data_IF_816324391494
#
_entry.id   IF_816324391494
#
_cell.length_a   1.000
_cell.length_b   1.000
_cell.length_c   1.000
_cell.angle_alpha   90.00
_cell.angle_beta   90.00
_cell.angle_gamma   90.00
#
_symmetry.space_group_name_H-M   'P 1'
#
loop_
_entity.id
_entity.type
_entity.pdbx_description
1 polymer ?
#
# COMPACT_ATOMS: atom_id res chain seq x y z
N UNK A 1 -11.00 8.92 -3.14
CA UNK A 1 -10.15 7.78 -2.31
C UNK A 1 -8.58 7.86 -2.03
N UNK A 2 -7.96 7.50 -1.63
CA UNK A 2 -6.74 8.28 -0.66
C UNK A 2 -5.99 7.60 -2.33
N UNK A 3 -6.26 6.32 -2.51
CA UNK A 3 -5.58 6.16 -3.51
C UNK A 3 -5.42 6.71 -5.06
N UNK A 4 -6.79 7.32 -5.02
CA UNK A 4 -7.13 8.25 -6.30
C UNK A 4 -6.14 9.40 -5.94
N UNK A 5 -5.97 9.88 -4.82
CA UNK A 5 -5.19 11.14 -4.32
C UNK A 5 -3.89 10.62 -4.68
N UNK A 6 -3.41 9.82 -4.28
CA UNK A 6 -1.69 9.33 -4.91
C UNK A 6 -1.40 8.84 -6.62
N UNK A 7 -2.76 8.86 -7.30
CA UNK A 7 -2.47 8.63 -8.78
C UNK A 7 -2.38 9.93 -9.28
N UNK A 8 -2.90 11.04 -8.75
CA UNK A 8 -2.92 12.35 -9.03
C UNK A 8 -1.56 13.22 -8.78
N UNK A 9 -1.30 12.76 -7.71
CA UNK A 9 0.16 13.61 -6.82
C UNK A 9 1.78 12.55 -7.52
N UNK A 10 2.87 13.53 -7.22
CA UNK A 10 3.93 13.13 -7.14
C UNK A 10 3.93 12.00 -6.27
N UNK A 11 3.67 12.05 -5.68
CA UNK A 11 4.00 10.85 -4.34
C UNK A 11 3.75 9.60 -4.67
N UNK A 12 3.95 9.01 -6.11
CA UNK A 12 4.06 7.72 -6.33
C UNK A 12 5.40 7.29 -7.32
N UNK A 13 6.02 6.69 -7.04
CA UNK A 13 7.63 6.52 -7.76
C UNK A 13 7.29 5.36 -8.07
N UNK A 14 7.09 5.19 -9.71
CA UNK A 14 7.22 3.68 -10.73
C UNK A 14 7.91 2.57 -10.32
N UNK A 15 7.24 1.69 -9.30
CA UNK A 15 7.95 0.51 -9.69
C UNK A 15 8.62 -0.23 -10.80
N UNK A 16 10.09 -0.48 -11.15
CA UNK A 16 10.27 -0.88 -11.86
C UNK A 16 10.48 -2.48 -11.79
N UNK A 17 9.97 -3.14 -10.80
CA UNK A 17 9.65 -4.78 -11.09
C UNK A 17 8.16 -4.95 -11.70
N UNK A 18 7.21 -3.74 -12.19
CA UNK A 18 6.10 -3.97 -12.54
C UNK A 18 6.10 -4.03 -14.39
N UNK A 19 5.46 -4.75 -14.86
CA UNK A 19 5.89 -4.78 -16.31
C UNK A 19 4.88 -3.99 -17.18
N UNK A 20 3.93 -3.23 -15.95
CA UNK A 20 2.84 -1.91 -16.99
C UNK A 20 2.11 -2.58 -17.85
N UNK A 21 1.75 -3.63 -17.79
CA UNK A 21 0.61 -4.83 -18.88
C UNK A 21 0.20 -4.99 -17.98
N UNK A 22 0.15 -6.22 -17.41
CA UNK A 22 -0.49 -6.84 -16.26
C UNK A 22 -0.71 -6.02 -14.84
N UNK A 23 0.04 -5.24 -14.85
CA UNK A 23 0.46 -4.85 -13.07
C UNK A 23 1.47 -3.43 -13.41
N UNK A 24 0.24 -2.60 -12.84
CA UNK A 24 0.73 -0.96 -12.99
C UNK A 24 1.06 -0.38 -11.56
N UNK A 25 1.63 0.46 -11.08
CA UNK A 25 2.01 1.03 -9.67
C UNK A 25 3.24 1.57 -9.64
N UNK A 26 3.05 1.32 -8.27
CA UNK A 26 4.59 2.48 -7.65
C UNK A 26 4.34 2.32 -6.11
N UNK A 27 5.93 2.93 -6.17
CA UNK A 27 6.28 3.13 -4.38
C UNK A 27 5.31 4.45 -4.09
N UNK A 28 5.29 4.33 -2.36
CA UNK A 28 4.22 5.34 -2.04
C UNK A 28 5.87 6.14 -1.51
N UNK A 29 5.84 7.21 -1.47
CA UNK A 29 7.08 8.21 -1.23
C UNK A 29 6.83 9.14 -0.72
N UNK A 30 5.29 9.60 -0.16
CA UNK A 30 5.10 10.62 1.38
C UNK A 30 5.13 9.94 2.63
N UNK A 31 6.05 8.82 2.55
CA UNK A 31 6.43 8.31 3.74
C UNK A 31 7.25 8.98 4.93
N UNK A 32 7.84 10.05 4.64
CA UNK A 32 8.90 11.32 5.07
C UNK A 32 8.30 11.71 5.48
N UNK A 33 6.79 13.00 5.42
CA UNK A 33 6.51 13.92 6.11
C UNK A 33 5.30 13.31 6.96
N UNK A 34 5.26 13.96 8.10
CA UNK A 34 4.79 13.52 9.30
C UNK A 34 3.44 13.57 8.66
N UNK A 35 2.88 14.11 7.86
CA UNK A 35 1.34 14.44 7.92
C UNK A 35 0.81 13.28 6.19
N UNK A 36 2.14 12.14 5.98
CA UNK A 36 1.34 11.04 5.44
C UNK A 36 0.12 10.74 5.55
N UNK A 37 -1.28 10.53 4.35
CA UNK A 37 -2.31 10.34 5.28
C UNK A 37 -2.37 8.67 5.47
N UNK A 38 -1.68 8.28 3.54
CA UNK A 38 -1.26 6.52 3.79
C UNK A 38 -0.71 5.68 5.00
N UNK A 39 0.60 6.41 5.47
CA UNK A 39 1.11 5.81 6.36
C UNK A 39 0.95 6.04 7.46
N UNK A 40 -0.14 6.86 7.58
CA UNK A 40 -0.67 7.34 9.14
C UNK A 40 -1.81 6.15 9.30
N UNK A 41 -2.39 6.04 8.43
CA UNK A 41 -3.57 4.91 8.09
C UNK A 41 -3.49 3.50 8.38
N UNK A 42 -2.19 2.91 8.11
CA UNK A 42 -1.72 1.65 8.01
C UNK A 42 -0.55 1.44 9.15
N UNK A 43 0.75 2.01 9.23
CA UNK A 43 1.36 2.41 10.26
C UNK A 43 1.25 3.24 11.69
N UNK A 44 0.72 3.92 11.26
CA UNK A 44 0.25 4.88 12.61
C UNK A 44 -0.96 4.50 13.73
N UNK A 45 -2.15 3.11 13.15
CA UNK A 45 -2.46 2.36 13.63
C UNK A 45 -2.02 1.15 14.64
N UNK A 46 -1.75 1.85 16.09
CA UNK A 46 -0.73 0.69 16.65
C UNK A 46 -2.31 -0.33 17.25
N UNK A 47 -3.64 -0.36 17.09
CA UNK A 47 -4.18 -1.50 17.16
C UNK A 47 -4.08 -2.48 16.29
N UNK A 48 -3.84 -1.76 15.10
CA UNK A 48 -3.76 -3.00 13.63
C UNK A 48 -2.23 -3.89 14.37
N UNK A 49 -0.79 -2.79 14.13
CA UNK A 49 0.22 -3.64 14.70
C UNK A 49 -0.03 -4.32 15.92
N UNK A 50 -0.80 -4.17 17.06
CA UNK A 50 -0.35 -5.28 18.18
C UNK A 50 -1.41 -6.52 17.68
N UNK A 51 -2.38 -6.56 17.14
CA UNK A 51 -3.42 -7.52 15.95
C UNK A 51 -2.32 -8.65 15.16
N UNK A 52 -1.31 -7.45 14.92
CA UNK A 52 -0.29 -8.37 13.32
C UNK A 52 0.84 -8.88 14.44
N UNK A 53 1.74 -8.73 15.39
CA UNK A 53 1.97 -9.06 16.53
C UNK A 53 1.12 -10.52 17.04
N UNK A 54 0.34 -10.16 17.31
CA UNK A 54 -0.56 -11.45 17.96
C UNK A 54 -0.99 -12.33 17.13
N UNK A 55 -1.26 -12.33 15.69
CA UNK A 55 -1.40 -13.36 14.98
C UNK A 55 0.09 -13.85 13.99
N UNK A 56 1.04 -13.60 14.52
CA UNK A 56 2.21 -13.85 13.70
C UNK A 56 3.17 -14.69 14.68
N UNK A 57 2.06 -14.71 16.17
CA UNK A 57 3.26 -15.31 17.33
C UNK A 57 4.47 -15.74 17.84
N UNK A 58 5.46 -15.26 16.83
CA UNK A 58 6.78 -14.91 16.90
C UNK A 58 7.41 -14.00 17.43
N UNK A 59 6.42 -12.92 18.09
CA UNK A 59 7.11 -11.81 18.95
C UNK A 59 6.11 -10.51 18.60
N UNK A 60 6.82 -9.69 19.19
CA UNK A 60 6.27 -8.30 18.03
C UNK A 60 6.76 -7.87 16.60
N UNK A 61 5.89 -7.36 16.48
CA UNK A 61 6.19 -6.66 15.05
C UNK A 61 6.06 -5.39 15.13
N UNK A 62 6.91 -5.04 13.59
CA UNK A 62 7.22 -3.10 13.45
C UNK A 62 6.39 -2.89 11.80
N UNK A 63 6.29 -1.91 11.18
CA UNK A 63 6.14 -1.24 10.52
C UNK A 63 7.05 -1.44 9.27
N UNK A 64 7.41 -1.73 8.02
CA UNK A 64 8.39 -2.38 7.19
C UNK A 64 9.18 -0.95 7.37
N UNK A 65 10.45 -0.74 6.90
CA UNK A 65 11.13 0.46 6.52
C UNK A 65 11.14 0.07 4.65
N UNK A 66 10.77 -0.81 4.17
CA UNK A 66 9.95 -0.92 2.70
C UNK A 66 9.05 -0.42 2.56
N UNK A 67 8.83 0.59 1.51
CA UNK A 67 7.74 1.34 0.83
C UNK A 67 6.42 0.36 0.50
N UNK A 68 5.20 1.15 1.10
CA UNK A 68 4.28 0.51 0.40
C UNK A 68 4.15 0.47 -0.98
N UNK A 69 3.55 -0.14 -1.35
CA UNK A 69 3.02 -0.16 -3.24
C UNK A 69 1.75 0.12 -3.36
N UNK A 70 1.21 1.09 -4.34
CA UNK A 70 0.18 0.76 -5.16
C UNK A 70 -0.07 -0.26 -6.47
N UNK A 71 -0.52 -0.86 -6.47
CA UNK A 71 -0.78 -2.15 -7.56
C UNK A 71 -1.83 -1.76 -8.24
N UNK A 72 -2.32 -1.73 -9.84
CA UNK A 72 -3.43 -1.57 -10.38
C UNK A 72 -3.21 -3.03 -11.19
N UNK A 73 -4.42 -3.94 -11.58
CA UNK A 73 -4.49 -4.85 -12.38
C UNK A 73 -5.45 -4.28 -13.46
N UNK A 74 -5.16 -3.75 -14.88
CA UNK A 74 -5.88 -3.53 -15.94
C UNK A 74 -6.90 -4.14 -16.46
N UNK A 75 -7.94 -3.98 -17.23
CA UNK A 75 -8.99 -4.65 -17.76
C UNK A 75 -8.49 -5.50 -18.74
N UNK A 76 -7.13 -5.48 -19.37
CA UNK A 76 -6.70 -6.31 -20.26
C UNK A 76 -5.40 -7.41 -19.28
N UNK A 77 -5.24 -7.28 -18.04
CA UNK A 77 -4.45 -7.80 -16.97
C UNK A 77 -4.71 -9.47 -17.14
N UNK A 78 -3.10 -10.23 -17.42
CA UNK A 78 -3.36 -11.54 -16.92
C UNK A 78 -3.30 -11.96 -16.09
N UNK A 79 -2.86 -11.51 -15.20
CA UNK A 79 -3.07 -11.33 -13.91
C UNK A 79 -1.35 -11.74 -13.45
N UNK A 80 -1.09 -12.58 -12.24
CA UNK A 80 -0.01 -12.86 -11.92
C UNK A 80 0.88 -13.71 -11.79
N UNK A 81 1.74 -14.14 -12.45
CA UNK A 81 2.53 -15.26 -12.79
C UNK A 81 2.78 -16.13 -10.76
N UNK A 82 2.80 -17.43 -10.80
CA UNK A 82 2.69 -17.88 -9.40
C UNK A 82 4.09 -17.79 -8.79
N UNK A 83 4.22 -17.33 -7.52
CA UNK A 83 5.57 -17.55 -6.97
C UNK A 83 5.35 -17.23 -5.58
N UNK A 84 6.22 -17.72 -4.40
CA UNK A 84 6.02 -17.95 -3.07
C UNK A 84 6.95 -16.06 -2.83
N UNK A 85 6.56 -15.44 -1.92
CA UNK A 85 6.65 -14.03 -1.69
C UNK A 85 8.72 -14.05 -1.45
N UNK A 86 9.36 -12.96 -1.55
CA UNK A 86 10.84 -12.99 -1.41
C UNK A 86 10.73 -12.89 0.54
N UNK A 87 11.80 -13.19 0.79
CA UNK A 87 12.50 -13.05 1.88
C UNK A 87 13.25 -11.94 1.60
N UNK A 88 12.69 -10.20 2.12
CA UNK A 88 13.17 -9.49 2.22
C UNK A 88 14.09 -9.01 3.63
N UNK A 89 13.32 -9.29 4.65
CA UNK A 89 14.34 -9.24 5.68
C UNK A 89 15.12 -10.83 6.24
N UNK A 90 16.17 -10.88 7.71
CA UNK A 90 17.03 -11.89 8.01
C UNK A 90 16.49 -12.68 8.80
N UNK A 91 15.62 -12.46 9.14
CA UNK A 91 14.69 -13.78 9.82
C UNK A 91 13.60 -14.15 9.37
N UNK A 92 14.27 -15.29 8.88
CA UNK A 92 13.02 -16.27 7.87
C UNK A 92 11.74 -16.27 8.45
N UNK A 93 10.28 -16.39 8.57
CA UNK A 93 9.10 -16.40 8.70
C UNK A 93 8.65 -15.85 9.78
N UNK A 94 9.59 -14.31 10.20
CA UNK A 94 9.07 -13.28 10.83
C UNK A 94 7.69 -12.60 9.89
N UNK A 95 8.33 -12.06 8.72
CA UNK A 95 8.03 -11.01 7.95
C UNK A 95 6.24 -11.63 7.67
N UNK A 96 5.77 -10.43 7.71
CA UNK A 96 4.17 -10.99 6.93
C UNK A 96 4.34 -9.58 6.15
N UNK A 97 3.60 -10.07 4.65
CA UNK A 97 3.39 -9.72 3.24
C UNK A 97 1.78 -8.89 3.37
N UNK A 98 1.24 -7.95 3.63
CA UNK A 98 0.18 -7.60 3.48
C UNK A 98 -0.41 -7.20 1.71
N UNK A 99 -1.54 -8.17 0.94
CA UNK A 99 -2.33 -6.72 0.35
C UNK A 99 -3.87 -7.03 0.45
N UNK A 100 -3.81 -5.49 0.78
CA UNK A 100 -5.27 -4.77 1.00
C UNK A 100 -5.78 -4.75 -0.20
N UNK A 101 -6.99 -5.24 -0.74
CA UNK A 101 -8.30 -4.94 -2.05
C UNK A 101 -8.41 -3.52 -1.73
N UNK A 102 -8.22 -2.56 -2.16
CA UNK A 102 -8.90 -0.80 -2.66
C UNK A 102 -10.59 -1.35 -3.04
N UNK A 103 -10.37 -1.83 -4.44
CA UNK A 103 -11.46 -1.75 -5.28
C UNK A 103 -10.80 -2.89 -6.11
N UNK A 104 -12.20 -4.13 -6.18
CA UNK A 104 -12.06 -5.27 -7.68
C UNK A 104 -13.62 -5.20 -8.20
N UNK A 105 -13.80 -4.96 -9.04
CA UNK A 105 -14.78 -5.03 -10.30
C UNK A 105 -14.75 -6.33 -11.00
N UNK A 106 -13.40 -6.94 -10.93
CA UNK A 106 -12.84 -8.00 -12.10
C UNK A 106 -13.15 -9.29 -11.36
N UNK A 107 -13.50 -10.46 -11.97
CA UNK A 107 -13.19 -11.74 -11.66
C UNK A 107 -11.96 -12.72 -11.09
N UNK A 108 -11.25 -12.04 -10.82
CA UNK A 108 -9.97 -12.46 -10.62
C UNK A 108 -9.87 -13.09 -9.63
N UNK A 109 -9.36 -14.03 -9.57
CA UNK A 109 -8.77 -14.99 -8.41
C UNK A 109 -7.59 -14.83 -8.20
N UNK A 110 -7.78 -14.84 -6.68
CA UNK A 110 -5.87 -15.09 -5.83
C UNK A 110 -6.22 -16.40 -5.56
N UNK A 111 -5.34 -17.35 -5.96
CA UNK A 111 -5.23 -18.42 -6.02
C UNK A 111 -4.23 -18.93 -4.89
N UNK A 112 -3.61 -19.61 -3.80
CA UNK A 112 -3.01 -20.39 -3.26
C UNK A 112 -2.94 -21.77 -2.55
N UNK A 113 -1.51 -22.35 -2.79
CA UNK A 113 -1.37 -23.35 -1.77
C UNK A 113 -1.47 -23.50 -0.95
N UNK A 114 -2.27 -24.41 0.04
CA UNK A 114 -2.06 -24.65 1.76
C UNK A 114 -0.83 -25.54 1.96
N UNK A 115 -0.37 -25.54 3.25
CA UNK A 115 0.82 -26.65 3.49
C UNK A 115 0.31 -27.92 3.31
N UNK A 116 -0.79 -28.38 3.07
CA UNK A 116 -1.63 -29.77 2.40
C UNK A 116 -1.36 -30.04 0.95
N UNK A 117 -0.94 -28.96 0.29
CA UNK A 117 -1.01 -28.91 -0.92
C UNK A 117 -2.05 -28.80 -1.69
N UNK A 118 -3.49 -28.41 -1.30
CA UNK A 118 -4.43 -27.78 -1.23
C UNK A 118 -4.66 -27.23 -2.05
N UNK A 119 -5.01 -26.62 -3.00
CA UNK A 119 -5.38 -24.72 -3.81
C UNK A 119 -6.86 -24.60 -3.42
N UNK A 120 -6.43 -22.92 -3.03
CA UNK A 120 -7.71 -22.43 -2.58
C UNK A 120 -7.74 -21.14 -3.97
N UNK A 121 -8.88 -20.62 -3.86
CA UNK A 121 -9.21 -20.20 -5.36
C UNK A 121 -10.27 -18.95 -4.51
N UNK A 122 -9.55 -17.70 -4.09
CA UNK A 122 -10.28 -16.54 -3.15
C UNK A 122 -10.17 -15.04 -4.13
N UNK A 123 -11.81 -15.02 -4.92
CA UNK A 123 -12.05 -13.11 -4.79
C UNK A 123 -11.90 -12.56 -4.35
N UNK A 124 -10.86 -11.47 -3.81
CA UNK A 124 -10.97 -10.69 -2.83
C UNK A 124 -11.88 -9.57 -3.00
N UNK A 125 -12.99 -9.13 -2.03
CA UNK A 125 -13.49 -7.66 -2.24
C UNK A 125 -12.55 -6.41 -1.81
N UNK A 126 -13.68 -5.33 -2.26
CA UNK A 126 -13.06 -4.29 -1.36
C UNK A 126 -13.04 -4.48 0.03
N UNK A 127 -12.13 -3.25 0.86
CA UNK A 127 -12.22 -3.87 2.34
C UNK A 127 -11.75 -5.10 2.73
N UNK A 128 -10.86 -5.66 1.79
CA UNK A 128 -10.71 -7.34 2.33
C UNK A 128 -8.95 -7.42 2.24
N UNK A 129 -8.34 -7.82 3.16
CA UNK A 129 -7.09 -8.18 3.52
C UNK A 129 -6.38 -9.46 3.72
N UNK A 130 -5.70 -9.57 2.52
CA UNK A 130 -4.56 -10.97 2.69
C UNK A 130 -3.46 -10.87 3.52
N UNK A 131 -3.27 -11.83 3.97
CA UNK A 131 -1.69 -11.81 4.93
C UNK A 131 -1.05 -13.11 4.53
N UNK A 132 0.18 -13.11 3.94
CA UNK A 132 0.85 -13.97 3.45
C UNK A 132 2.59 -13.81 4.31
N UNK A 133 2.84 -15.28 4.92
CA UNK A 133 4.37 -15.08 5.67
C UNK A 133 5.01 -15.58 4.07
N UNK A 134 6.26 -14.35 4.66
CA UNK A 134 7.50 -15.19 3.83
C UNK A 134 7.58 -16.57 3.33
N UNK A 135 8.01 -16.89 2.04
CA UNK A 135 8.61 -18.05 1.74
C UNK A 135 7.16 -19.44 2.18
N UNK A 136 5.83 -18.48 2.48
CA UNK A 136 4.61 -19.86 2.91
C UNK A 136 4.31 -20.62 1.81
N UNK A 137 3.62 -19.50 1.34
CA UNK A 137 2.25 -20.04 0.15
C UNK A 137 2.61 -19.24 -1.20
N UNK A 138 2.72 -20.44 -2.35
CA UNK A 138 3.09 -20.22 -3.56
C UNK A 138 1.23 -19.55 -4.02
N UNK A 139 1.31 -18.24 -4.25
CA UNK A 139 0.00 -17.68 -4.64
C UNK A 139 0.17 -17.21 -6.47
N UNK A 140 -0.56 -16.86 -6.62
CA UNK A 140 -1.41 -16.57 -8.38
C UNK A 140 -1.99 -15.13 -8.35
N UNK A 141 -1.96 -14.39 -8.90
CA UNK A 141 -3.82 -13.58 -9.24
C UNK A 141 -3.81 -14.42 -10.99
N UNK A 142 -5.40 -14.44 -10.90
CA UNK A 142 -5.64 -14.54 -12.28
C UNK A 142 -5.42 -13.57 -13.13
N UNK A 143 -6.32 -13.58 -14.53
CA UNK A 143 -6.78 -12.86 -15.26
C UNK A 143 -7.95 -11.89 -14.78
N UNK A 144 -8.35 -10.66 -15.03
CA UNK A 144 -9.16 -9.60 -14.64
C UNK A 144 -10.50 -9.79 -15.41
N UNK A 145 -10.08 -10.61 -16.83
CA UNK A 145 -11.38 -10.73 -17.53
C UNK A 145 -12.34 -9.46 -17.61
N UNK A 146 -11.62 -8.82 -18.56
CA UNK A 146 -12.60 -7.22 -18.48
C UNK A 146 -12.50 -6.32 -17.17
N UNK A 147 -12.57 -6.59 -16.36
CA UNK A 147 -12.39 -5.71 -15.06
C UNK A 147 -11.47 -4.90 -14.48
N UNK A 148 -11.05 -4.39 -13.02
CA UNK A 148 -10.03 -3.69 -12.32
C UNK A 148 -9.81 -4.32 -11.36
N UNK A 149 -8.77 -4.00 -10.68
CA UNK A 149 -7.97 -4.64 -9.49
C UNK A 149 -6.98 -3.77 -8.88
N UNK A 150 -7.74 -2.95 -7.36
CA UNK A 150 -6.42 -2.26 -7.15
C UNK A 150 -5.99 -2.18 -5.48
N UNK A 151 -4.91 -2.70 -5.21
CA UNK A 151 -4.34 -3.55 -4.28
C UNK A 151 -3.48 -2.15 -3.24
N UNK A 152 -3.15 -2.18 -2.00
CA UNK A 152 -1.74 -2.05 -1.03
C UNK A 152 -1.55 -2.71 -0.67
N UNK A 153 -0.01 -3.03 -1.13
CA UNK A 153 1.06 -3.95 -0.69
C UNK A 153 1.86 -3.19 0.61
N UNK A 154 1.98 -4.14 1.16
CA UNK A 154 2.72 -3.12 2.73
C UNK A 154 3.63 -4.69 3.78
N UNK A 155 4.02 -4.08 4.45
CA UNK A 155 4.91 -5.22 5.17
C UNK A 155 5.09 -5.18 6.54
N UNK A 156 4.93 -6.11 7.45
CA UNK A 156 5.35 -6.02 8.86
C UNK A 156 6.57 -6.85 9.39
N UNK A 157 7.06 -6.47 9.65
CA UNK A 157 8.82 -7.22 10.27
C UNK A 157 8.97 -6.84 11.42
N UNK A 158 9.52 -8.34 11.47
CA UNK A 158 9.89 -8.44 13.29
C UNK A 158 11.50 -8.43 13.39
N UNK A 159 12.03 -7.95 12.26
CA UNK A 159 13.66 -7.87 12.35
C UNK A 159 13.93 -6.58 11.47
N UNK A 160 14.46 -5.40 11.60
CA UNK A 160 14.98 -4.65 10.30
C UNK A 160 16.11 -4.95 9.69
N UNK A 161 16.77 -5.84 9.70
CA UNK A 161 18.19 -6.58 9.10
C UNK A 161 17.59 -7.24 8.10
N UNK A 162 18.55 -6.54 6.77
CA UNK A 162 18.15 -7.16 5.19
C UNK A 162 18.69 -8.42 5.40
N UNK A 163 17.74 -9.00 4.13
CA UNK A 163 18.71 -10.11 3.44
C UNK A 163 19.30 -9.70 2.48
N UNK A 164 20.00 -10.79 1.45
CA UNK A 164 20.85 -10.66 0.40
C UNK A 164 19.32 -10.31 -0.44
N UNK A 165 17.99 -11.16 -0.74
CA UNK A 165 16.87 -10.60 -1.72
C UNK A 165 16.73 -9.25 -1.39
N UNK A 166 16.35 -8.33 -0.61
CA UNK A 166 16.20 -6.71 -0.36
C UNK A 166 16.46 -6.03 -1.07
N UNK A 167 18.03 -5.96 -1.16
CA UNK A 167 18.52 -5.65 -2.50
C UNK A 167 18.23 -5.73 -3.82
N UNK A 168 18.36 -6.73 -4.52
CA UNK A 168 17.65 -7.40 -5.38
C UNK A 168 16.35 -6.30 -5.77
N UNK A 169 15.98 -6.53 -4.87
CA UNK A 169 14.06 -5.79 -5.21
C UNK A 169 14.14 -4.33 -4.86
N UNK A 170 15.09 -3.42 -4.32
CA UNK A 170 15.30 -1.83 -3.99
C UNK A 170 16.07 -1.76 -5.20
N UNK A 171 16.84 -2.43 -6.04
CA UNK A 171 17.33 -1.13 -7.04
C UNK A 171 16.10 -1.30 -8.56
N UNK A 172 15.18 -0.55 -7.84
CA UNK A 172 14.37 0.59 -8.72
C UNK A 172 14.46 1.16 -10.05
N UNK A 173 15.64 0.60 -10.89
CA UNK A 173 16.61 1.06 -11.99
C UNK A 173 15.11 1.17 -12.94
N UNK A 174 14.25 2.37 -13.44
CA UNK A 174 13.73 2.21 -14.43
C UNK A 174 14.32 2.74 -15.97
N UNK A 175 14.61 2.16 -16.88
CA UNK A 175 15.20 2.83 -18.37
C UNK A 175 14.26 3.52 -18.12
N UNK A 176 14.64 4.68 -19.18
CA UNK A 176 13.52 5.76 -19.93
C UNK A 176 12.45 4.96 -20.82
N UNK A 177 12.44 4.00 -21.24
CA UNK A 177 11.60 2.85 -21.96
C UNK A 177 10.86 2.12 -20.96
N UNK A 178 10.77 2.33 -19.70
CA UNK A 178 10.16 1.62 -18.81
C UNK A 178 8.50 1.30 -18.70
N UNK A 179 7.99 0.65 -19.30
CA UNK A 179 6.95 0.38 -19.50
C UNK A 179 5.44 0.80 -18.19
N UNK A 180 6.36 0.52 -17.58
CA UNK A 180 5.39 0.75 -16.22
C UNK A 180 4.88 2.65 -15.82
N UNK A 181 6.40 3.00 -15.98
CA UNK A 181 7.12 4.33 -15.81
C UNK A 181 6.48 5.30 -16.77
N UNK A 182 6.00 4.74 -18.36
CA UNK A 182 5.77 5.75 -19.23
C UNK A 182 3.57 5.27 -18.77
N UNK A 183 3.32 4.21 -18.30
CA UNK A 183 2.15 3.87 -17.92
C UNK A 183 1.20 4.88 -16.52
N UNK A 184 2.33 4.69 -15.92
CA UNK A 184 1.99 5.22 -14.82
C UNK A 184 2.10 7.49 -14.95
N UNK A 185 2.68 7.96 -15.59
CA UNK A 185 2.83 9.03 -16.10
C UNK A 185 1.47 9.37 -17.08
N UNK A 186 1.03 8.74 -17.72
CA UNK A 186 0.05 8.68 -18.89
C UNK A 186 -1.26 8.98 -18.18
N UNK A 187 -1.23 7.56 -17.44
CA UNK A 187 -2.70 7.99 -16.14
C UNK A 187 -2.47 8.95 -15.22
N UNK A 188 -1.36 9.38 -14.61
CA UNK A 188 -1.36 10.78 -13.58
C UNK A 188 -1.89 11.96 -14.70
N UNK A 189 -1.37 11.62 -15.80
CA UNK A 189 -2.06 12.82 -16.91
C UNK A 189 -3.64 13.34 -17.35
N UNK A 190 -3.85 11.81 -17.93
CA UNK A 190 -5.45 11.86 -17.88
C UNK A 190 -6.12 11.95 -16.52
N UNK A 191 -6.20 11.52 -15.71
CA UNK A 191 -6.28 11.92 -14.06
C UNK A 191 -6.69 12.93 -14.05
N UNK A 192 -5.65 14.05 -14.52
CA UNK A 192 -5.59 15.34 -13.34
C UNK A 192 -6.50 16.33 -15.20
N UNK A 193 -6.41 16.19 -15.86
CA UNK A 193 -7.57 16.62 -17.51
C UNK A 193 -8.92 16.06 -16.92
N UNK A 194 -9.32 15.31 -16.78
CA UNK A 194 -10.76 15.06 -16.35
C UNK A 194 -10.86 15.67 -14.52
N UNK A 195 -9.76 15.97 -14.27
CA UNK A 195 -10.24 16.80 -12.96
C UNK A 195 -10.43 18.07 -12.91
N UNK A 196 -9.79 18.57 -14.05
CA UNK A 196 -9.85 20.14 -14.86
C UNK A 196 -11.18 19.94 -15.49
N UNK A 197 -11.34 19.16 -15.91
CA UNK A 197 -12.59 19.22 -17.16
C UNK A 197 -13.73 19.09 -16.07
N UNK A 198 -14.16 18.81 -14.71
CA UNK A 198 -14.83 18.96 -13.88
C UNK A 198 -14.91 19.91 -13.33
N UNK A 199 -13.29 20.33 -12.55
CA UNK A 199 -13.13 21.93 -12.83
C UNK A 199 -13.99 23.24 -13.26
N UNK A 200 -14.13 22.99 -14.50
CA UNK A 200 -14.64 23.89 -15.66
C UNK A 200 -15.90 23.25 -16.19
N UNK A 201 -16.83 24.20 -15.75
CA UNK A 201 -18.72 23.77 -15.95
C UNK A 201 -18.79 22.96 -15.00
N UNK A 202 -19.18 23.69 -14.01
CA UNK A 202 -20.20 23.38 -13.25
C UNK A 202 -21.52 25.33 -12.89
N UNK A 203 -22.12 25.46 -14.27
CA UNK A 203 -23.12 26.03 -13.94
C UNK A 203 -24.04 25.70 -13.81
N UNK A 204 -24.42 25.12 -12.19
CA UNK A 204 -25.73 24.49 -11.41
C UNK A 204 -26.72 26.23 -11.31
N UNK A 205 -27.36 26.05 -12.45
CA UNK A 205 -28.63 26.73 -12.34
C UNK A 205 -29.34 26.16 -11.40
N UNK A 206 -29.46 26.85 -9.74
CA UNK A 206 -30.39 26.12 -9.13
C UNK A 206 -31.52 27.05 -9.10
N UNK A 207 -32.92 26.28 -9.83
CA UNK A 207 -34.53 27.05 -9.35
C UNK A 207 -34.66 26.22 -8.29
N UNK A 208 -34.84 26.91 -7.15
CA UNK A 208 -36.49 26.97 -6.75
C UNK A 208 -35.50 25.63 -5.30
N UNK A 209 -35.47 26.80 -3.90
CA UNK A 209 -36.31 26.22 -2.76
C UNK A 209 -36.00 25.06 -1.89
N UNK A 210 -35.24 24.81 -0.48
CA UNK A 210 -34.71 25.44 0.41
C UNK A 210 -33.93 24.70 1.20
N UNK A 211 -33.36 25.46 2.44
CA UNK A 211 -31.84 25.82 2.97
C UNK A 211 -31.81 24.45 3.85
N UNK A 212 -30.47 23.85 4.27
CA UNK A 212 -30.02 23.41 6.20
C UNK A 212 -28.62 23.98 5.84
N UNK A 213 -28.18 24.79 6.93
CA UNK A 213 -26.81 25.40 7.51
C UNK A 213 -26.10 24.65 7.83
N UNK A 214 -25.15 24.06 7.38
CA UNK A 214 -23.92 23.36 8.33
C UNK A 214 -23.03 24.83 8.28
N UNK A 215 -22.91 25.08 9.61
CA UNK A 215 -21.88 25.94 10.29
C UNK A 215 -20.39 25.18 10.11
N UNK A 216 -19.58 25.71 9.58
CA UNK A 216 -18.27 25.70 10.01
C UNK A 216 -17.79 26.41 11.10
N UNK A 217 -17.57 25.91 12.22
CA UNK A 217 -16.37 26.39 13.21
C UNK A 217 -14.94 26.44 13.03
N UNK A 218 -14.10 27.38 12.52
CA UNK A 218 -12.83 27.06 13.19
C UNK A 218 -12.44 27.47 14.32
N UNK A 219 -11.63 25.95 14.64
CA UNK A 219 -11.04 26.55 16.35
C UNK A 219 -9.03 26.72 15.58
N UNK A 220 -9.03 28.05 16.13
CA UNK A 220 -7.80 27.64 16.57
C UNK A 220 -7.29 27.18 18.06
N UNK A 221 -6.01 26.90 18.05
CA UNK A 221 -5.30 26.79 19.53
C UNK A 221 -5.10 25.25 19.90
N UNK A 222 -4.00 25.01 20.32
CA UNK A 222 -3.90 24.04 21.30
C UNK A 222 -2.12 23.83 20.87
N UNK A 223 -1.43 24.67 21.37
CA UNK A 223 0.11 24.76 21.93
C UNK A 223 -0.24 24.42 23.29
N UNK A 224 0.65 23.19 23.67
CA UNK A 224 1.65 22.86 24.82
C UNK A 224 1.57 21.74 25.86
N UNK A 225 2.60 21.06 24.85
CA UNK A 225 3.21 20.59 26.47
C UNK A 225 4.99 19.79 25.56
N UNK A 226 6.00 20.67 25.69
CA UNK A 226 7.34 20.09 25.27
C UNK A 226 7.25 18.77 26.88
N UNK A 227 7.63 17.67 26.41
CA UNK A 227 8.27 16.94 26.64
C UNK A 227 8.93 15.93 26.18
N UNK A 228 10.15 16.55 26.10
CA UNK A 228 11.80 15.69 25.91
C UNK A 228 11.56 14.60 26.87
N UNK A 229 12.18 13.82 26.23
CA UNK A 229 12.74 13.09 27.15
C UNK A 229 13.95 12.01 26.49
N UNK A 230 15.00 12.38 25.82
CA UNK A 230 16.23 11.79 25.18
C UNK A 230 17.02 10.79 25.93
N UNK A 231 17.96 10.40 25.80
CA UNK A 231 18.51 9.09 26.75
C UNK A 231 19.48 9.49 27.27
N UNK A 232 19.81 9.79 28.06
CA UNK A 232 21.18 9.53 29.12
C UNK A 232 21.07 8.94 30.20
N UNK A 233 21.48 8.07 30.61
CA UNK A 233 22.18 7.55 32.00
C UNK A 233 22.56 5.96 32.28
N UNK A 234 22.91 5.68 31.04
CA UNK A 234 24.22 5.00 31.68
C UNK A 234 25.29 5.13 33.22
N UNK A 235 24.65 4.32 34.24
CA UNK A 235 25.59 3.86 35.16
C UNK A 235 25.07 3.30 36.23
N UNK A 236 25.47 1.87 36.52
CA UNK A 236 25.46 1.10 37.26
C UNK A 236 26.69 1.74 38.08
N UNK A 237 27.48 1.40 39.36
CA UNK A 237 27.06 0.46 40.09
C UNK A 237 27.17 -0.07 41.64
N UNK A 238 27.20 -1.50 42.24
CA UNK A 238 27.53 -1.45 43.74
C UNK A 238 27.99 -0.59 44.60
N UNK A 239 27.02 -1.06 45.90
CA UNK A 239 27.61 -1.92 46.80
C UNK A 239 26.10 -2.24 48.25
#
# INVERSE_FOLDING_TARGET
>A
AETDRLWRSEDIEANCNLDGRNRLGGYVLDHVPRNSSLYRLIYGNDPFRQWVSAVNAEGPMWPSDFPIEVREYGKESRGMGCHPDLQMYKVPRKDLEFAFTVDNDSRCNVSFWDAAGKLHLVQTKPNSLMMVGVNAATHCVSSTDGGTRTILKFIYVGDYRKSNEFWSYTTNECDEDNPNRQMLSDRRTLRLREAGFHAGFMLVVFTGECPVPITIRRRRDLWNSEQMLSPEDQKSPTS
#
